data_IF_210373587814
#
_entry.id   IF_210373587814
#
_cell.length_a   1.000
_cell.length_b   1.000
_cell.length_c   1.000
_cell.angle_alpha   90.00
_cell.angle_beta   90.00
_cell.angle_gamma   90.00
#
_symmetry.space_group_name_H-M   'P 1'
#
loop_
_entity.id
_entity.type
_entity.pdbx_description
1 polymer ?
#
# COMPACT_ATOMS: atom_id res chain seq x y z
N UNK A 1 6.86 28.58 14.46
CA UNK A 1 7.48 29.03 13.36
C UNK A 1 9.10 29.46 14.21
N UNK A 2 9.12 30.06 15.29
CA UNK A 2 9.82 30.77 16.03
C UNK A 2 11.05 29.61 16.69
N UNK A 3 10.95 28.32 16.62
CA UNK A 3 11.41 27.12 17.32
C UNK A 3 12.53 26.73 16.11
N UNK A 4 11.82 27.16 14.90
CA UNK A 4 12.22 26.57 13.55
C UNK A 4 13.28 27.62 12.95
N UNK A 5 13.10 28.32 13.14
CA UNK A 5 14.35 29.75 12.52
C UNK A 5 15.58 29.84 13.86
N UNK A 6 15.16 29.38 15.03
CA UNK A 6 16.50 29.61 16.55
C UNK A 6 17.09 28.53 16.42
N UNK A 7 16.47 27.50 16.05
CA UNK A 7 17.29 26.16 15.19
C UNK A 7 17.55 25.69 14.21
N UNK A 8 17.77 26.98 13.45
CA UNK A 8 17.90 26.66 11.78
C UNK A 8 17.12 25.04 11.12
N UNK A 9 15.88 25.01 11.96
CA UNK A 9 15.03 23.57 11.02
C UNK A 9 14.69 23.53 10.27
N UNK A 10 14.84 23.03 8.67
CA UNK A 10 14.70 22.64 7.29
C UNK A 10 13.49 22.07 7.62
N UNK A 11 12.06 23.20 6.84
CA UNK A 11 10.74 22.47 6.84
C UNK A 11 10.57 22.00 5.44
N UNK A 12 10.60 20.56 4.98
CA UNK A 12 10.37 20.33 3.57
C UNK A 12 9.30 19.47 3.56
N UNK A 13 8.31 20.05 2.63
CA UNK A 13 6.68 19.42 2.20
C UNK A 13 7.03 18.28 1.39
N UNK A 14 6.55 17.26 1.48
CA UNK A 14 6.20 16.30 0.52
C UNK A 14 4.34 16.03 0.01
N UNK A 15 4.81 15.70 -1.40
CA UNK A 15 2.79 15.17 -2.10
C UNK A 15 3.12 14.08 -2.70
N UNK A 16 2.85 13.45 -2.37
CA UNK A 16 2.42 11.86 -3.11
C UNK A 16 4.05 11.21 -3.69
N UNK A 17 4.25 10.51 -4.67
CA UNK A 17 5.38 10.11 -5.21
C UNK A 17 5.42 10.46 -6.51
N UNK A 18 6.64 10.52 -7.25
CA UNK A 18 6.99 10.92 -8.75
C UNK A 18 7.22 9.75 -9.50
N UNK A 19 6.91 9.65 -11.10
CA UNK A 19 7.57 8.18 -11.69
C UNK A 19 8.74 8.05 -11.65
N UNK A 20 9.86 9.25 -11.65
CA UNK A 20 11.19 8.71 -10.98
C UNK A 20 11.58 7.88 -9.97
N UNK A 21 10.69 7.79 -9.30
CA UNK A 21 10.85 6.90 -7.44
C UNK A 21 10.94 5.48 -7.94
N UNK A 22 9.72 5.07 -8.87
CA UNK A 22 9.07 3.66 -9.30
C UNK A 22 10.37 2.93 -9.82
N UNK A 23 11.33 3.30 -10.42
CA UNK A 23 12.72 2.22 -10.84
C UNK A 23 13.53 2.30 -9.99
N UNK A 24 13.64 3.03 -8.77
CA UNK A 24 14.65 2.67 -7.58
C UNK A 24 13.88 1.95 -6.66
N UNK A 25 12.78 2.77 -6.37
CA UNK A 25 11.40 1.61 -5.38
C UNK A 25 11.61 -0.35 -6.04
N UNK A 26 11.54 -0.57 -6.98
CA UNK A 26 11.32 -1.71 -7.75
C UNK A 26 12.61 -2.29 -7.59
N UNK A 27 13.70 -1.47 -7.75
CA UNK A 27 14.81 -2.47 -7.44
C UNK A 27 15.39 -2.82 -5.75
N UNK A 28 15.12 -2.06 -5.20
CA UNK A 28 15.35 -2.17 -4.10
C UNK A 28 14.54 -3.52 -3.29
N UNK A 29 13.34 -3.31 -4.02
CA UNK A 29 12.52 -4.74 -4.01
C UNK A 29 12.93 -5.91 -4.24
N UNK A 30 13.49 -6.19 -5.51
CA UNK A 30 14.02 -6.88 -6.50
C UNK A 30 15.03 -7.32 -5.89
N UNK A 31 16.02 -6.51 -5.54
CA UNK A 31 17.48 -6.77 -4.42
C UNK A 31 17.44 -7.45 -3.23
N UNK A 32 15.90 -7.51 -2.67
CA UNK A 32 15.63 -8.23 -1.20
C UNK A 32 15.86 -7.22 -0.20
N UNK A 33 16.23 -5.84 -0.42
CA UNK A 33 16.47 -4.80 0.57
C UNK A 33 15.25 -4.26 1.34
N UNK A 34 14.43 -4.48 0.44
CA UNK A 34 12.93 -3.76 0.96
C UNK A 34 11.93 -4.65 0.70
N UNK A 35 11.41 -5.64 2.25
CA UNK A 35 9.97 -6.13 1.70
C UNK A 35 8.73 -5.72 1.92
N UNK A 36 8.33 -5.37 0.72
CA UNK A 36 7.08 -4.47 0.64
C UNK A 36 5.70 -5.52 1.31
N UNK A 37 5.96 -6.92 1.17
CA UNK A 37 5.12 -7.93 1.38
C UNK A 37 4.51 -7.54 2.92
N UNK A 38 5.55 -7.52 3.76
CA UNK A 38 5.25 -7.59 4.87
C UNK A 38 4.42 -6.54 5.54
N UNK A 39 4.14 -5.42 4.97
CA UNK A 39 3.51 -4.71 5.28
C UNK A 39 1.39 -5.18 4.75
N UNK A 40 1.63 -6.07 4.04
CA UNK A 40 0.32 -6.72 3.73
C UNK A 40 0.01 -7.43 5.07
N UNK A 41 -1.27 -7.33 5.67
CA UNK A 41 -2.23 -7.49 6.84
C UNK A 41 -3.15 -8.66 6.02
N UNK A 42 -3.21 -8.28 4.86
CA UNK A 42 -5.07 -9.36 4.85
C UNK A 42 -5.10 -8.95 3.48
N UNK A 43 -5.68 -9.96 2.52
CA UNK A 43 -5.71 -10.23 1.26
C UNK A 43 -7.24 -10.49 1.07
N UNK A 44 -8.42 -9.66 0.34
CA UNK A 44 -10.10 -9.93 0.05
C UNK A 44 -10.07 -10.25 -1.52
N UNK A 45 -11.11 -10.44 -1.97
CA UNK A 45 -11.55 -10.80 -3.04
C UNK A 45 -12.16 -9.44 -3.20
N UNK A 46 -12.11 -8.94 -4.44
CA UNK A 46 -12.79 -7.73 -5.16
C UNK A 46 -14.37 -7.40 -4.46
N UNK A 47 -15.12 -8.34 -4.50
CA UNK A 47 -16.10 -8.75 -3.94
C UNK A 47 -16.47 -8.58 -2.32
N UNK A 48 -15.89 -8.66 -1.48
CA UNK A 48 -15.59 -8.30 0.02
C UNK A 48 -15.01 -6.63 0.33
N UNK A 49 -15.18 -6.09 -0.46
CA UNK A 49 -15.18 -4.74 -0.24
C UNK A 49 -15.38 -3.66 0.38
N UNK A 50 -16.61 -4.17 1.19
CA UNK A 50 -17.12 -3.60 2.44
C UNK A 50 -16.31 -4.42 3.97
N UNK A 51 -15.89 -5.77 4.15
CA UNK A 51 -15.37 -6.63 4.81
C UNK A 51 -14.38 -6.17 5.07
N UNK A 52 -13.43 -5.80 3.82
CA UNK A 52 -12.01 -5.16 3.83
C UNK A 52 -12.07 -3.97 4.16
N UNK A 53 -12.60 -3.40 4.09
CA UNK A 53 -12.65 -1.66 4.33
C UNK A 53 -13.00 -0.88 6.04
N UNK A 54 -13.84 -2.12 6.46
CA UNK A 54 -14.13 -2.17 7.80
C UNK A 54 -12.95 -2.80 8.63
N UNK A 55 -12.58 -3.79 8.23
CA UNK A 55 -11.09 -4.33 8.55
C UNK A 55 -9.78 -3.47 8.61
N UNK A 56 -9.61 -2.63 7.81
CA UNK A 56 -8.68 -1.29 7.84
C UNK A 56 -8.73 -0.44 8.47
N UNK A 57 -10.34 0.48 8.36
CA UNK A 57 -10.61 1.13 9.27
C UNK A 57 -10.85 0.67 10.89
N UNK A 58 -11.28 -0.09 11.19
CA UNK A 58 -10.97 -0.87 12.49
C UNK A 58 -9.80 -0.42 13.47
N UNK A 59 -8.29 -0.51 12.22
CA UNK A 59 -6.85 -0.04 12.84
C UNK A 59 -6.79 -1.94 13.07
N UNK A 60 -7.07 -2.78 12.97
CA UNK A 60 -6.54 -4.16 13.30
C UNK A 60 -5.70 -4.46 11.86
N UNK A 61 -5.79 -4.21 10.59
CA UNK A 61 -4.68 -4.23 9.71
C UNK A 61 -4.04 -2.80 8.84
N UNK A 62 -2.95 -2.98 8.60
CA UNK A 62 -1.94 -2.15 7.53
C UNK A 62 -2.51 -1.81 6.47
N UNK A 63 -2.07 -2.83 5.74
CA UNK A 63 -2.07 -2.45 4.19
C UNK A 63 -3.13 -3.72 4.09
N UNK A 64 -4.23 -4.21 3.27
CA UNK A 64 -5.23 -4.68 2.61
C UNK A 64 -5.20 -4.45 1.42
N UNK A 65 -5.09 -5.80 0.78
CA UNK A 65 -5.01 -5.94 -0.78
C UNK A 65 -6.49 -6.50 -1.41
N UNK A 66 -6.97 -6.46 -2.62
CA UNK A 66 -8.33 -6.31 -3.09
C UNK A 66 -7.54 -7.35 -4.20
N UNK A 67 -8.01 -8.45 -4.66
CA UNK A 67 -7.64 -9.22 -5.95
C UNK A 67 -8.81 -9.37 -6.48
N UNK A 68 -8.77 -9.22 -7.92
CA UNK A 68 -9.79 -9.44 -8.96
C UNK A 68 -10.55 -10.81 -8.45
N UNK A 69 -12.00 -10.67 -9.06
CA UNK A 69 -12.12 -12.06 -9.11
C UNK A 69 -11.68 -12.49 -10.53
N UNK A 70 -11.35 -14.32 -10.42
CA UNK A 70 -11.27 -14.95 -11.64
C UNK A 70 -12.74 -14.99 -12.37
N UNK A 71 -12.15 -14.52 -13.71
CA UNK A 71 -13.66 -14.96 -14.45
C UNK A 71 -13.65 -16.01 -15.49
N UNK A 72 -12.41 -17.01 -14.74
CA UNK A 72 -12.73 -18.55 -15.43
C UNK A 72 -13.57 -19.69 -14.83
N UNK A 73 -13.93 -19.22 -13.78
CA UNK A 73 -14.68 -20.18 -12.80
C UNK A 73 -15.86 -20.94 -13.48
N UNK A 74 -16.54 -20.73 -14.84
CA UNK A 74 -17.66 -20.29 -15.00
C UNK A 74 -17.92 -21.43 -16.02
N UNK A 75 -17.25 -21.42 -17.09
CA UNK A 75 -16.97 -22.56 -18.46
C UNK A 75 -17.10 -23.80 -18.11
N UNK A 76 -17.64 -24.52 -16.59
CA UNK A 76 -17.72 -25.80 -16.68
C UNK A 76 -18.63 -26.34 -15.82
N UNK A 77 -19.52 -25.52 -16.00
CA UNK A 77 -21.24 -26.70 -15.55
C UNK A 77 -22.19 -26.20 -16.14
N UNK A 78 -23.14 -27.17 -16.84
CA UNK A 78 -24.26 -26.93 -17.85
C UNK A 78 -24.17 -26.22 -19.32
#
# INVERSE_FOLDING_TARGET
MEKVIQKEITVVGSRSQKPADWEPSLQLMADGLVNAEALVTKIYDISKWDEAYQHLKSGEGIKVLLKPLDLDENEGEN
#
